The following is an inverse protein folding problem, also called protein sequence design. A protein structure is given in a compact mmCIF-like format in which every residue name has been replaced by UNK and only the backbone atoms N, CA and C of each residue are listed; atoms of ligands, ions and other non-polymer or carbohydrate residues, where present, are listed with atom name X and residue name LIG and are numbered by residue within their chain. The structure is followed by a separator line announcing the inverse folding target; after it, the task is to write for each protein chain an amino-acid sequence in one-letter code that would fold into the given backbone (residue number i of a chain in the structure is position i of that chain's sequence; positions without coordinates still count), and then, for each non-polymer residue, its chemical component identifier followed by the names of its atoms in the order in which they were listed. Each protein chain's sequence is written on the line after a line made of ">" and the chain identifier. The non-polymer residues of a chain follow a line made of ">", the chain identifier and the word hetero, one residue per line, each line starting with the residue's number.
data_IF_116339981261
#
_entry.id   IF_116339981261
#
_cell.length_a   1.000
_cell.length_b   1.000
_cell.length_c   1.000
_cell.angle_alpha   90.00
_cell.angle_beta   90.00
_cell.angle_gamma   90.00
#
_symmetry.space_group_name_H-M   'P 1'
#
loop_
_entity.id
_entity.type
_entity.pdbx_description
1 polymer ?
#
# COMPACT_ATOMS: atom_id res chain seq x y z
N UNK A 1 -5.51 -44.83 2.35
CA UNK A 1 -3.68 -44.25 1.87
C UNK A 1 -3.44 -44.37 0.61
N UNK A 2 -3.72 -43.28 0.00
CA UNK A 2 -2.75 -42.01 0.78
C UNK A 2 -2.76 -41.23 -0.31
N UNK A 3 -3.46 -39.63 0.29
CA UNK A 3 -3.52 -38.67 -0.55
C UNK A 3 -2.19 -37.66 -1.15
N UNK A 4 -2.19 -37.60 -2.31
CA UNK A 4 -1.43 -36.69 -2.32
C UNK A 4 -2.18 -35.49 -3.64
N UNK A 5 -2.25 -34.20 -3.29
CA UNK A 5 -3.17 -33.03 -3.54
C UNK A 5 -1.81 -32.25 -4.25
N UNK A 6 -2.05 -32.51 -5.47
CA UNK A 6 -0.95 -31.81 -5.91
C UNK A 6 -1.49 -30.18 -5.93
N UNK A 7 -0.22 -29.30 -5.30
CA UNK A 7 -0.61 -28.18 -5.09
C UNK A 7 -0.49 -27.38 -6.74
N UNK A 8 -1.49 -27.06 -7.50
CA UNK A 8 -1.27 -26.46 -8.75
C UNK A 8 -0.59 -25.08 -8.80
N UNK A 9 0.42 -24.95 -9.14
CA UNK A 9 1.44 -23.90 -9.67
C UNK A 9 0.86 -23.04 -10.81
N UNK A 10 -0.05 -21.86 -10.30
CA UNK A 10 -0.61 -21.56 -11.68
C UNK A 10 -1.27 -20.17 -11.24
N UNK A 11 -0.44 -19.27 -10.47
CA UNK A 11 -1.18 -17.70 -9.97
C UNK A 11 -0.63 -16.96 -11.83
N UNK A 12 -1.37 -17.30 -12.55
CA UNK A 12 -0.76 -16.28 -13.21
C UNK A 12 -2.32 -16.14 -13.65
N UNK A 13 -2.28 -14.33 -13.54
CA UNK A 13 -3.11 -13.38 -14.35
C UNK A 13 -4.70 -14.01 -14.06
N UNK A 14 -5.49 -13.77 -12.76
CA UNK A 14 -6.63 -13.70 -12.50
C UNK A 14 -7.42 -12.64 -13.05
N UNK A 15 -8.46 -12.78 -13.87
CA UNK A 15 -9.21 -11.77 -14.33
C UNK A 15 -10.34 -11.31 -13.43
N UNK A 16 -11.25 -10.29 -13.65
CA UNK A 16 -12.20 -9.96 -12.84
C UNK A 16 -13.14 -11.00 -12.11
N UNK A 17 -13.44 -12.02 -13.38
CA UNK A 17 -14.16 -13.03 -13.23
C UNK A 17 -13.68 -14.29 -11.84
N UNK A 18 -12.13 -14.46 -11.55
CA UNK A 18 -11.91 -14.89 -11.02
C UNK A 18 -11.53 -14.29 -9.39
N UNK A 19 -11.79 -12.65 -9.55
CA UNK A 19 -12.44 -12.18 -8.32
C UNK A 19 -13.93 -12.03 -8.22
N UNK A 20 -14.55 -12.13 -8.87
CA UNK A 20 -16.05 -12.57 -8.53
C UNK A 20 -16.31 -13.76 -7.70
N UNK A 21 -15.83 -14.81 -8.67
CA UNK A 21 -15.92 -16.74 -7.89
C UNK A 21 -15.51 -16.59 -6.49
N UNK A 22 -14.23 -15.95 -5.97
CA UNK A 22 -13.86 -15.36 -4.77
C UNK A 22 -14.68 -14.80 -4.14
N UNK A 23 -15.35 -13.77 -4.32
CA UNK A 23 -16.02 -12.88 -3.56
C UNK A 23 -17.46 -13.39 -3.40
N UNK A 24 -18.22 -14.41 -4.40
CA UNK A 24 -19.07 -14.67 -4.35
C UNK A 24 -20.85 -14.06 -4.25
N UNK A 25 -21.13 -14.26 -3.44
CA UNK A 25 -22.65 -13.06 -2.91
C UNK A 25 -21.88 -11.75 -2.62
N UNK A 26 -20.98 -11.69 -2.23
CA UNK A 26 -20.52 -10.01 -1.85
C UNK A 26 -19.76 -9.21 -2.94
N UNK A 27 -19.34 -10.22 -4.15
CA UNK A 27 -18.93 -9.68 -5.29
C UNK A 27 -19.43 -8.65 -6.12
N UNK A 28 -20.74 -8.34 -6.06
CA UNK A 28 -21.73 -7.33 -7.07
C UNK A 28 -21.44 -6.13 -6.12
N UNK A 29 -21.53 -6.27 -4.45
CA UNK A 29 -21.87 -5.28 -4.20
C UNK A 29 -20.43 -4.21 -3.60
N UNK A 30 -19.53 -5.11 -3.54
CA UNK A 30 -18.17 -5.03 -3.50
C UNK A 30 -17.29 -3.93 -4.66
N UNK A 31 -17.44 -5.01 -5.75
CA UNK A 31 -16.93 -4.38 -7.18
C UNK A 31 -17.83 -3.62 -7.94
N UNK A 32 -19.36 -2.97 -7.55
CA UNK A 32 -19.97 -1.98 -8.29
C UNK A 32 -20.00 -0.76 -7.36
N UNK A 33 -19.53 -0.73 -6.11
CA UNK A 33 -19.73 -0.30 -5.07
C UNK A 33 -19.51 1.39 -5.59
N UNK A 34 -20.33 2.52 -5.91
CA UNK A 34 -19.63 4.08 -5.49
C UNK A 34 -19.88 4.61 -4.70
N UNK A 35 -18.88 5.51 -4.16
CA UNK A 35 -19.11 6.39 -2.93
C UNK A 35 -20.15 7.44 -3.36
N UNK A 36 -21.06 7.42 -2.39
CA UNK A 36 -22.23 8.80 -2.91
C UNK A 36 -21.88 9.47 -1.52
N UNK A 37 -21.30 9.29 -0.97
CA UNK A 37 -21.14 10.19 0.44
C UNK A 37 -19.88 11.66 0.47
N UNK A 38 -19.19 11.29 -0.40
CA UNK A 38 -17.99 12.44 -0.50
C UNK A 38 -17.66 12.47 -1.76
N UNK A 39 -18.03 13.35 -3.04
CA UNK A 39 -17.58 13.97 -4.01
C UNK A 39 -16.19 13.36 -4.45
N UNK A 40 -15.66 13.07 -5.14
CA UNK A 40 -14.67 13.07 -5.64
C UNK A 40 -13.87 14.29 -6.31
N UNK A 41 -14.45 15.56 -6.36
CA UNK A 41 -13.66 16.90 -6.43
C UNK A 41 -13.25 17.43 -5.38
N UNK A 42 -14.20 16.59 -4.11
CA UNK A 42 -13.62 17.80 -2.99
C UNK A 42 -12.29 16.83 -2.46
N UNK A 43 -11.74 15.96 -3.10
CA UNK A 43 -10.52 15.33 -2.75
C UNK A 43 -9.44 16.19 -3.37
N UNK A 44 -8.31 16.78 -2.83
CA UNK A 44 -6.89 16.68 -2.76
C UNK A 44 -6.20 15.21 -3.46
N UNK A 45 -5.93 15.45 -4.99
CA UNK A 45 -5.38 14.25 -5.29
C UNK A 45 -3.63 14.52 -5.59
N UNK A 46 -2.92 13.02 -5.48
CA UNK A 46 -1.23 13.17 -5.42
C UNK A 46 -1.20 13.50 -6.65
N UNK A 47 -0.20 13.97 -7.00
CA UNK A 47 0.79 14.79 -7.92
C UNK A 47 1.93 15.50 -7.67
N UNK A 48 2.80 15.68 -9.13
CA UNK A 48 4.18 16.09 -8.98
C UNK A 48 3.68 17.51 -8.59
N UNK A 49 2.60 17.96 -8.41
CA UNK A 49 2.36 19.71 -7.49
C UNK A 49 1.83 19.48 -6.60
N UNK A 50 1.83 18.56 -5.52
CA UNK A 50 0.83 18.64 -4.55
C UNK A 50 1.49 19.07 -3.15
N UNK A 51 3.01 19.44 -3.47
CA UNK A 51 3.34 20.06 -2.42
C UNK A 51 2.64 21.90 -2.31
N UNK A 52 3.28 22.42 -3.46
CA UNK A 52 3.08 23.97 -3.42
C UNK A 52 1.10 23.70 -3.77
N UNK A 53 0.37 22.58 -4.22
CA UNK A 53 -0.76 22.75 -4.77
C UNK A 53 -1.39 22.46 -3.30
N UNK A 54 -1.29 22.06 -2.08
CA UNK A 54 -1.62 21.71 -1.12
C UNK A 54 -1.20 21.80 0.45
N UNK A 55 0.16 22.15 -0.06
CA UNK A 55 0.82 22.63 1.14
C UNK A 55 1.15 24.01 0.83
N UNK A 56 1.37 24.81 0.17
CA UNK A 56 2.46 25.77 -0.12
C UNK A 56 1.17 27.18 0.51
N UNK A 57 -0.04 27.19 0.45
CA UNK A 57 -0.69 28.34 1.38
C UNK A 57 -0.92 27.42 2.70
N UNK A 58 -0.53 26.61 3.57
CA UNK A 58 -0.52 26.66 4.89
C UNK A 58 0.40 27.26 5.73
N UNK A 59 -0.15 27.09 7.10
CA UNK A 59 0.88 27.93 8.19
C UNK A 59 2.48 27.13 8.42
N UNK A 60 2.42 25.99 7.28
CA UNK A 60 3.88 24.82 7.70
C UNK A 60 5.06 25.85 7.36
N UNK A 61 6.21 25.75 8.19
CA UNK A 61 7.26 26.47 7.84
C UNK A 61 7.89 25.81 6.53
N UNK A 62 9.02 26.68 5.71
CA UNK A 62 10.00 26.54 4.42
C UNK A 62 10.35 25.72 4.87
N UNK A 63 11.08 24.74 6.27
CA UNK A 63 12.06 23.39 6.17
C UNK A 63 11.09 22.37 6.05
N UNK A 64 9.78 22.72 6.54
CA UNK A 64 8.62 21.18 6.40
C UNK A 64 8.47 20.97 4.76
N UNK A 65 8.25 22.29 4.63
CA UNK A 65 7.74 22.33 3.00
C UNK A 65 9.08 21.78 1.99
N UNK A 66 9.87 21.92 2.45
CA UNK A 66 11.75 21.39 1.62
C UNK A 66 11.13 20.13 2.01
N UNK A 67 11.30 19.33 2.86
CA UNK A 67 11.44 18.20 3.86
C UNK A 67 10.38 17.00 2.63
N UNK A 68 8.66 17.92 2.77
CA UNK A 68 8.08 16.90 2.03
C UNK A 68 8.21 16.45 0.65
N UNK A 69 8.73 18.04 -0.12
CA UNK A 69 9.18 17.97 -1.64
C UNK A 69 10.23 16.64 -1.94
N UNK A 70 11.38 16.95 -0.87
CA UNK A 70 12.28 15.94 -0.79
C UNK A 70 11.93 14.42 -0.96
N UNK A 71 10.87 14.26 0.21
CA UNK A 71 10.37 12.59 0.12
C UNK A 71 9.87 12.27 -0.95
N UNK A 72 8.81 13.39 -1.58
CA UNK A 72 8.11 13.14 -2.91
C UNK A 72 8.59 12.93 -4.07
N UNK A 73 9.80 13.48 -4.04
CA UNK A 73 10.39 14.16 -5.01
C UNK A 73 11.84 12.69 -5.37
N UNK A 74 11.39 12.46 -4.71
CA UNK A 74 13.21 10.58 -4.39
C UNK A 74 12.08 9.16 -4.72
N UNK A 75 13.16 8.51 -4.92
CA UNK A 75 12.58 6.90 -5.50
C UNK A 75 12.30 6.66 -6.77
N UNK A 76 11.49 5.06 -7.04
CA UNK A 76 10.44 5.36 -7.82
C UNK A 76 9.28 6.54 -8.17
N UNK A 77 9.08 6.31 -7.26
CA UNK A 77 7.66 7.23 -7.08
C UNK A 77 7.66 8.76 -6.83
N UNK A 78 8.93 9.17 -7.55
CA UNK A 78 9.21 10.77 -7.44
C UNK A 78 8.59 11.11 -8.73
N UNK A 79 7.80 12.03 -8.39
CA UNK A 79 6.57 13.00 -9.05
C UNK A 79 5.23 12.85 -9.30
N UNK A 80 4.56 11.01 -8.84
CA UNK A 80 3.38 11.06 -8.23
C UNK A 80 3.11 11.65 -7.17
N UNK A 81 3.47 11.97 -6.14
CA UNK A 81 2.60 12.32 -5.40
C UNK A 81 2.06 10.86 -4.03
N UNK A 82 3.07 10.16 -4.25
CA UNK A 82 2.75 8.75 -3.77
C UNK A 82 4.34 8.51 -2.99
N UNK A 83 3.68 8.16 -1.74
CA UNK A 83 4.59 7.53 -0.97
C UNK A 83 4.73 6.34 -0.48
N UNK A 84 6.01 5.38 -0.91
CA UNK A 84 5.92 3.86 -0.30
C UNK A 84 6.33 3.65 1.39
N UNK A 85 5.74 3.77 2.37
CA UNK A 85 6.10 3.69 3.39
C UNK A 85 6.34 2.00 3.60
N UNK A 86 7.58 1.51 4.51
CA UNK A 86 7.75 0.31 5.21
C UNK A 86 7.77 0.63 6.38
N UNK A 87 6.72 0.18 7.23
CA UNK A 87 6.60 0.21 8.27
C UNK A 87 7.30 -0.94 8.92
N UNK A 88 8.55 -0.65 10.23
CA UNK A 88 9.45 -1.94 10.52
C UNK A 88 9.15 -1.98 11.72
N UNK A 89 8.25 -1.50 12.52
CA UNK A 89 8.31 -1.12 14.04
C UNK A 89 7.35 -2.48 14.68
N UNK A 90 6.45 -3.06 13.91
CA UNK A 90 5.84 -4.03 14.23
C UNK A 90 6.61 -4.97 15.23
N UNK A 91 7.78 -5.12 15.00
CA UNK A 91 8.57 -6.21 15.93
C UNK A 91 8.82 -5.84 17.30
N UNK A 92 8.27 -4.56 17.71
CA UNK A 92 8.26 -4.17 18.88
C UNK A 92 7.11 -4.04 19.37
N UNK A 93 6.08 -3.75 18.71
CA UNK A 93 4.46 -3.60 19.28
C UNK A 93 3.70 -4.92 19.25
N UNK A 94 4.59 -5.83 18.58
CA UNK A 94 3.84 -7.28 18.29
C UNK A 94 4.43 -8.38 18.78
N UNK A 95 5.68 -8.36 19.18
CA UNK A 95 6.71 -8.80 19.32
C UNK A 95 7.25 -9.85 18.27
N UNK A 96 8.44 -9.85 17.81
CA UNK A 96 9.18 -10.30 16.44
C UNK A 96 8.26 -11.72 15.90
N UNK A 97 8.32 -12.40 17.19
CA UNK A 97 7.47 -13.62 16.62
C UNK A 97 6.42 -14.10 16.20
N UNK A 98 5.41 -12.74 16.49
CA UNK A 98 4.18 -12.73 15.39
C UNK A 98 4.12 -11.71 14.42
N UNK A 99 5.52 -11.30 13.92
CA UNK A 99 5.13 -10.71 12.66
C UNK A 99 6.51 -11.26 11.86
N UNK A 100 7.35 -12.00 12.25
CA UNK A 100 8.56 -12.68 11.66
C UNK A 100 8.22 -14.10 11.39
N UNK A 101 7.02 -14.74 12.33
CA UNK A 101 7.46 -16.18 12.23
C UNK A 101 6.82 -16.95 10.94
N UNK A 102 6.81 -16.10 10.15
CA UNK A 102 6.02 -16.48 8.56
C UNK A 102 7.69 -16.31 7.43
N UNK A 103 8.30 -15.55 7.86
CA UNK A 103 9.44 -15.41 7.36
C UNK A 103 10.76 -15.26 8.11
N UNK A 104 11.19 -15.79 9.09
CA UNK A 104 12.35 -16.44 9.84
C UNK A 104 13.31 -15.34 9.46
N UNK A 105 13.88 -15.09 8.14
CA UNK A 105 15.05 -14.53 7.72
C UNK A 105 14.83 -13.14 8.10
N UNK A 106 13.84 -12.42 8.24
CA UNK A 106 13.09 -11.48 8.49
C UNK A 106 13.46 -11.09 10.01
N UNK A 107 13.92 -11.45 10.81
CA UNK A 107 14.53 -11.40 12.05
C UNK A 107 15.75 -10.39 12.18
N UNK A 108 16.69 -11.15 10.90
CA UNK A 108 17.93 -10.06 10.76
C UNK A 108 17.13 -8.99 9.90
N UNK A 109 17.54 -7.68 10.61
CA UNK A 109 17.15 -6.31 10.03
C UNK A 109 17.74 -6.40 8.38
N UNK A 110 18.81 -6.88 8.45
CA UNK A 110 19.77 -6.60 7.42
C UNK A 110 18.80 -7.66 5.96
N UNK A 111 17.84 -8.44 6.21
CA UNK A 111 17.16 -8.80 5.31
C UNK A 111 15.75 -8.42 4.96
N UNK A 112 15.77 -7.06 5.93
CA UNK A 112 14.43 -6.07 5.11
C UNK A 112 14.52 -5.16 4.73
N UNK A 113 15.85 -4.54 3.75
CA UNK A 113 16.34 -3.97 3.50
C UNK A 113 16.98 -3.88 2.27
N UNK A 114 17.27 -5.52 1.76
CA UNK A 114 18.14 -6.26 0.73
C UNK A 114 16.54 -6.49 0.05
#
# INVERSE_FOLDING_TARGET
>A
MSTAKAIDAGVTARGIKAIEDLLGADARPLLEHRCEGIPRDMLHLPGPDFVDRVHGGSDRPVSVLRSLQQILSHGRLAGTGYVSILPVDQGIEHSAGASFAKNPACFDPEAIVK
#
